data_IF_615010067143
#
_entry.id   IF_615010067143
#
_cell.length_a   1.000
_cell.length_b   1.000
_cell.length_c   1.000
_cell.angle_alpha   90.00
_cell.angle_beta   90.00
_cell.angle_gamma   90.00
#
_symmetry.space_group_name_H-M   'P 1'
#
loop_
_entity.id
_entity.type
_entity.pdbx_description
1 polymer ?
#
# COMPACT_ATOMS: atom_id res chain seq x y z
N UNK A 1 8.22 -23.29 0.29
CA UNK A 1 7.85 -21.74 0.37
C UNK A 1 6.56 -21.89 -0.49
N UNK A 2 5.33 -21.77 0.13
CA UNK A 2 4.08 -21.37 -0.56
C UNK A 2 4.36 -19.59 -1.25
N UNK A 3 3.22 -19.44 -2.35
CA UNK A 3 3.16 -18.04 -3.13
C UNK A 3 3.10 -17.57 -1.68
N UNK A 4 2.11 -17.54 -0.54
CA UNK A 4 2.20 -16.53 0.61
C UNK A 4 3.39 -16.17 1.12
N UNK A 5 3.85 -17.95 1.51
CA UNK A 5 5.11 -17.64 2.50
C UNK A 5 6.29 -16.40 1.75
N UNK A 6 6.25 -16.80 0.17
CA UNK A 6 7.58 -15.65 -0.59
C UNK A 6 6.74 -14.28 -0.48
N UNK A 7 5.81 -14.14 -0.23
CA UNK A 7 4.37 -12.68 -0.77
C UNK A 7 5.01 -12.34 0.60
N UNK A 8 4.89 -12.73 2.17
CA UNK A 8 4.96 -12.26 3.18
C UNK A 8 6.64 -12.33 3.78
N UNK A 9 7.68 -13.03 3.26
CA UNK A 9 8.78 -12.83 3.57
C UNK A 9 9.46 -11.43 2.28
N UNK A 10 8.69 -11.08 1.31
CA UNK A 10 9.44 -10.06 0.09
C UNK A 10 8.40 -8.74 1.28
N UNK A 11 7.38 -8.96 1.47
CA UNK A 11 6.82 -7.20 1.96
C UNK A 11 7.59 -7.00 3.41
N UNK A 12 7.58 -8.23 4.40
CA UNK A 12 8.26 -7.59 5.34
C UNK A 12 9.09 -7.39 5.11
N UNK A 13 10.41 -7.69 4.04
CA UNK A 13 11.95 -7.46 3.94
C UNK A 13 11.88 -5.81 3.45
N UNK A 14 10.71 -5.76 2.32
CA UNK A 14 10.70 -4.38 1.19
C UNK A 14 10.48 -3.38 2.59
N UNK A 15 9.42 -3.74 3.39
CA UNK A 15 8.74 -3.04 4.71
C UNK A 15 10.27 -2.25 5.61
N UNK A 16 10.66 -3.41 6.05
CA UNK A 16 12.03 -3.09 6.69
C UNK A 16 13.03 -2.30 6.26
N UNK A 17 13.06 -2.24 4.86
CA UNK A 17 14.39 -1.78 4.24
C UNK A 17 13.34 -0.31 4.18
N UNK A 18 12.91 -0.14 3.55
CA UNK A 18 12.05 1.21 3.07
C UNK A 18 11.69 2.26 4.10
N UNK A 19 11.20 1.32 5.80
CA UNK A 19 11.20 2.24 6.92
C UNK A 19 12.48 2.50 7.80
N UNK A 20 13.38 1.55 7.39
CA UNK A 20 14.84 2.17 7.80
C UNK A 20 15.44 3.56 6.75
N UNK A 21 14.99 3.65 5.72
CA UNK A 21 15.50 4.55 5.05
C UNK A 21 14.46 6.03 5.05
N UNK A 22 13.29 6.06 5.44
CA UNK A 22 12.30 6.99 5.69
C UNK A 22 12.98 7.46 7.16
N UNK A 23 13.03 6.67 8.09
CA UNK A 23 13.44 6.91 9.67
C UNK A 23 14.83 7.79 9.26
N UNK A 24 15.30 7.67 8.46
CA UNK A 24 16.96 8.47 8.07
C UNK A 24 17.22 9.49 7.47
N UNK A 25 15.52 9.50 6.35
CA UNK A 25 15.84 10.87 5.29
C UNK A 25 15.79 12.10 6.34
N UNK A 26 16.64 13.03 5.81
CA UNK A 26 16.70 14.02 6.43
C UNK A 26 15.25 15.32 6.65
N UNK A 27 14.57 15.43 7.97
CA UNK A 27 13.28 16.49 7.80
C UNK A 27 13.91 17.57 7.14
N UNK A 28 14.57 18.30 7.36
CA UNK A 28 14.59 19.10 6.25
C UNK A 28 14.81 19.18 4.78
N UNK A 29 14.81 17.96 4.65
CA UNK A 29 14.53 18.01 2.71
C UNK A 29 13.18 17.28 2.50
N UNK A 30 12.03 17.16 3.22
CA UNK A 30 10.80 16.31 3.20
C UNK A 30 10.30 17.03 1.68
N UNK A 31 10.44 18.23 1.46
CA UNK A 31 9.58 18.87 0.72
C UNK A 31 10.91 18.95 -0.79
N UNK A 32 12.02 18.05 -1.14
CA UNK A 32 12.90 18.22 -2.28
C UNK A 32 12.11 17.62 -2.95
N UNK A 33 11.69 18.27 -4.15
CA UNK A 33 11.59 18.41 -5.50
C UNK A 33 12.57 18.45 -6.75
N UNK A 34 12.91 16.99 -7.46
CA UNK A 34 14.36 17.39 -7.90
C UNK A 34 13.93 18.10 -9.28
N UNK A 35 12.84 17.84 -9.70
CA UNK A 35 11.85 18.14 -10.69
C UNK A 35 10.65 18.77 -10.62
N UNK A 36 9.83 19.65 -11.38
CA UNK A 36 8.66 20.14 -10.51
C UNK A 36 7.37 18.95 -11.20
N UNK A 37 7.78 17.72 -11.87
CA UNK A 37 7.00 16.76 -11.93
C UNK A 37 6.91 15.55 -10.91
N UNK A 38 7.69 15.63 -10.05
CA UNK A 38 8.01 14.99 -9.45
C UNK A 38 7.05 15.15 -7.92
N UNK A 39 7.04 13.79 -7.22
CA UNK A 39 6.34 14.09 -5.91
C UNK A 39 7.92 14.65 -4.80
N UNK A 40 7.24 15.39 -4.11
CA UNK A 40 8.08 15.56 -2.56
C UNK A 40 8.98 14.25 -1.83
N UNK A 41 9.75 14.12 -1.27
CA UNK A 41 9.78 12.90 -0.40
C UNK A 41 8.76 12.34 0.38
N UNK A 42 8.04 13.44 1.43
CA UNK A 42 6.88 13.42 2.10
C UNK A 42 6.30 12.61 1.00
N UNK A 43 5.20 13.20 0.43
CA UNK A 43 4.80 12.82 -0.70
C UNK A 43 4.70 11.43 -1.10
N UNK A 44 5.64 10.80 -1.41
CA UNK A 44 5.99 9.74 -2.06
C UNK A 44 5.81 8.74 -0.70
N UNK A 45 6.47 9.16 0.60
CA UNK A 45 6.30 8.33 1.68
C UNK A 45 4.71 8.25 1.83
N UNK A 46 3.99 9.45 1.40
CA UNK A 46 2.36 8.99 2.14
C UNK A 46 2.09 7.69 1.30
N UNK A 47 2.22 7.96 -0.01
CA UNK A 47 1.58 6.77 -1.09
C UNK A 47 2.15 5.58 -0.49
N UNK A 48 2.93 5.23 -0.19
CA UNK A 48 2.92 3.29 0.52
C UNK A 48 2.25 3.09 1.38
N UNK A 49 1.72 4.23 2.32
CA UNK A 49 0.57 3.74 3.80
C UNK A 49 -1.02 4.00 2.37
N UNK A 50 -1.08 4.80 1.06
CA UNK A 50 -2.14 4.93 0.41
C UNK A 50 -2.35 3.79 0.17
N UNK A 51 -1.15 2.87 -0.66
CA UNK A 51 -1.33 1.81 -1.52
C UNK A 51 -1.51 0.43 -0.52
N UNK A 52 -1.11 0.33 0.69
CA UNK A 52 -1.74 -0.51 1.77
C UNK A 52 -2.79 -0.58 1.69
N UNK A 53 -3.18 0.60 2.18
CA UNK A 53 -4.93 0.59 2.50
C UNK A 53 -5.60 0.25 1.52
N UNK A 54 -5.32 0.97 -0.09
CA UNK A 54 -5.73 0.26 -0.89
C UNK A 54 -5.68 -0.86 -1.62
N UNK A 55 -4.71 -1.39 -1.01
CA UNK A 55 -4.60 -3.48 -1.16
C UNK A 55 -5.70 -3.74 0.13
N UNK A 56 -5.80 -3.62 0.66
CA UNK A 56 -6.87 -3.79 2.08
C UNK A 56 -8.51 -3.74 1.21
N UNK A 57 -8.64 -2.67 0.36
CA UNK A 57 -9.67 -2.51 -0.16
C UNK A 57 -9.98 -3.19 -1.00
N UNK A 58 -9.34 -3.56 -2.23
CA UNK A 58 -9.15 -4.02 -2.97
C UNK A 58 -9.33 -5.99 -2.41
N UNK A 59 -8.64 -6.17 -1.60
CA UNK A 59 -8.94 -7.76 -0.90
C UNK A 59 -10.23 -7.70 -0.16
N UNK A 60 -11.29 -6.94 -0.24
CA UNK A 60 -12.40 -6.78 0.33
C UNK A 60 -13.40 -7.06 -0.49
N UNK A 61 -12.83 -6.51 -2.12
CA UNK A 61 -13.76 -6.46 -3.09
C UNK A 61 -14.35 -5.40 -3.23
N UNK A 62 -13.89 -3.65 -2.76
CA UNK A 62 -14.47 -2.82 -2.66
C UNK A 62 -15.19 -2.35 -3.90
N UNK A 63 -14.61 -2.60 -5.35
CA UNK A 63 -14.62 -2.26 -6.54
C UNK A 63 -14.94 -2.70 -7.38
N UNK A 64 -15.65 -4.09 -6.94
CA UNK A 64 -16.77 -4.73 -7.67
C UNK A 64 -18.01 -3.69 -7.88
N UNK A 65 -18.00 -3.05 -7.25
CA UNK A 65 -19.52 -1.79 -7.90
C UNK A 65 -18.93 -0.43 -8.58
N UNK A 66 -17.47 -0.66 -8.75
CA UNK A 66 -17.01 0.35 -9.28
C UNK A 66 -15.92 1.45 -8.70
N UNK A 67 -14.89 1.96 -9.33
CA UNK A 67 -14.10 3.10 -8.08
C UNK A 67 -15.27 4.15 -7.64
N UNK A 68 -14.58 4.04 -5.80
CA UNK A 68 -15.14 4.65 -4.82
C UNK A 68 -15.22 5.95 -5.07
N UNK A 69 -15.74 6.66 -5.05
CA UNK A 69 -16.05 8.28 -5.15
C UNK A 69 -14.97 9.00 -4.10
N UNK A 70 -14.40 9.84 -4.18
CA UNK A 70 -13.37 10.77 -3.34
C UNK A 70 -11.99 10.79 -3.56
N UNK A 71 -11.48 11.89 -2.54
CA UNK A 71 -9.90 11.97 -2.98
C UNK A 71 -9.61 11.09 -1.92
N UNK A 72 -8.58 10.28 -1.90
CA UNK A 72 -7.29 9.83 -1.23
C UNK A 72 -7.54 10.34 0.15
N UNK A 73 -7.55 10.00 1.56
CA UNK A 73 -7.41 11.16 2.66
C UNK A 73 -5.88 11.36 2.48
N UNK A 74 -5.72 12.66 3.03
CA UNK A 74 -4.42 13.68 3.13
C UNK A 74 -3.22 12.92 4.12
N UNK A 75 -2.14 13.38 3.73
CA UNK A 75 -1.29 13.07 4.85
C UNK A 75 -1.26 13.65 6.09
N UNK A 76 -0.94 12.79 7.09
CA UNK A 76 -0.76 13.66 8.32
C UNK A 76 0.54 15.01 8.35
N UNK A 77 0.13 15.72 9.28
CA UNK A 77 1.27 16.89 9.36
C UNK A 77 2.47 16.73 9.75
N UNK A 78 2.74 16.53 10.80
CA UNK A 78 3.76 15.21 11.36
C UNK A 78 4.38 14.49 10.41
N UNK A 79 5.28 14.37 10.74
CA UNK A 79 6.68 13.23 10.11
C UNK A 79 6.30 11.95 10.39
N UNK A 80 6.32 12.15 11.90
CA UNK A 80 6.70 11.03 12.33
C UNK A 80 5.08 10.25 12.50
N UNK A 81 4.04 10.90 12.61
CA UNK A 81 2.77 10.39 12.63
C UNK A 81 2.44 9.60 11.40
N UNK A 82 2.98 10.32 10.02
CA UNK A 82 3.17 9.89 8.72
C UNK A 82 3.57 8.62 8.33
N UNK A 83 5.04 8.30 9.15
CA UNK A 83 5.59 7.52 9.30
C UNK A 83 4.75 5.95 10.49
N UNK A 84 4.15 6.54 11.11
CA UNK A 84 3.32 5.71 12.02
C UNK A 84 2.04 5.19 11.57
N UNK A 85 1.34 6.08 10.56
CA UNK A 85 0.32 5.62 9.73
C UNK A 85 0.78 4.42 8.50
N UNK A 86 2.33 4.69 8.62
CA UNK A 86 2.21 4.00 7.33
C UNK A 86 3.11 2.54 7.78
N UNK A 87 3.69 2.42 8.84
CA UNK A 87 3.81 0.98 9.78
C UNK A 87 2.64 0.35 10.11
N UNK A 88 1.27 1.14 10.47
CA UNK A 88 -0.02 0.32 10.95
C UNK A 88 -0.20 0.17 9.51
N UNK A 89 -0.30 0.36 8.45
CA UNK A 89 -1.22 0.71 7.73
C UNK A 89 -0.57 -0.87 6.57
N UNK A 90 0.44 -0.90 6.57
CA UNK A 90 1.83 -2.23 6.52
C UNK A 90 0.93 -3.62 7.37
N UNK A 91 1.36 -3.35 8.63
CA UNK A 91 1.50 -4.39 9.27
C UNK A 91 -0.49 -4.85 9.20
N UNK A 92 -1.41 -4.00 9.20
CA UNK A 92 -2.64 -4.22 9.05
C UNK A 92 -2.79 -4.84 7.37
N UNK A 93 -2.46 -4.72 6.70
CA UNK A 93 -2.50 -5.78 5.32
C UNK A 93 -1.61 -6.95 5.59
N UNK A 94 -0.63 -6.74 6.06
CA UNK A 94 -0.01 -8.13 6.20
C UNK A 94 -0.67 -9.02 6.82
N UNK A 95 -1.08 -8.59 7.90
CA UNK A 95 -1.86 -9.39 8.80
C UNK A 95 -2.85 -10.28 8.49
N UNK A 96 -3.73 -9.13 7.06
CA UNK A 96 -4.78 -9.70 6.41
C UNK A 96 -4.50 -10.59 5.67
N UNK A 97 -3.21 -10.87 4.99
CA UNK A 97 -2.71 -11.70 4.11
C UNK A 97 -2.20 -12.96 4.87
N UNK A 98 -1.87 -12.63 5.76
CA UNK A 98 -1.09 -13.88 6.66
C UNK A 98 -2.37 -14.74 7.44
N UNK A 99 -3.30 -14.21 7.86
CA UNK A 99 -4.59 -14.61 8.55
C UNK A 99 -5.51 -15.38 7.59
N UNK A 100 -5.37 -14.73 6.21
CA UNK A 100 -6.37 -15.16 5.12
C UNK A 100 -6.10 -16.72 4.88
N UNK A 101 -6.70 -17.94 4.67
CA UNK A 101 -6.29 -19.40 4.36
C UNK A 101 -6.14 -19.37 3.08
N UNK A 102 -5.50 -20.40 2.78
CA UNK A 102 -4.56 -20.74 1.81
C UNK A 102 -5.60 -21.05 0.41
N UNK A 103 -6.73 -21.48 0.84
CA UNK A 103 -7.96 -21.24 -0.27
C UNK A 103 -8.66 -20.65 -0.63
N UNK A 104 -8.52 -18.99 0.15
CA UNK A 104 -9.35 -18.38 -0.16
C UNK A 104 -8.43 -17.01 -0.80
N UNK A 105 -7.02 -17.61 -1.33
CA UNK A 105 -6.24 -16.82 -1.73
C UNK A 105 -6.21 -16.60 -2.97
N UNK A 106 -6.97 -17.35 -4.29
CA UNK A 106 -7.66 -17.59 -5.13
C UNK A 106 -8.76 -17.05 -5.80
N UNK A 107 -9.34 -16.87 -4.72
CA UNK A 107 -10.32 -15.87 -4.81
C UNK A 107 -10.38 -14.62 -5.49
N UNK A 108 -11.59 -14.39 -6.49
CA UNK A 108 -11.18 -13.15 -7.64
C UNK A 108 -11.82 -11.98 -6.44
N UNK A 109 -11.19 -11.11 -6.72
CA UNK A 109 -11.57 -9.71 -6.70
C UNK A 109 -11.37 -8.42 -7.48
N UNK A 110 -12.33 -7.61 -7.59
CA UNK A 110 -12.37 -6.43 -8.87
C UNK A 110 -11.01 -5.41 -8.63
N UNK A 111 -10.39 -5.17 -9.65
CA UNK A 111 -9.41 -4.35 -9.60
C UNK A 111 -9.50 -3.60 -11.47
N UNK A 112 -8.74 -2.42 -11.23
CA UNK A 112 -8.44 -1.49 -12.91
C UNK A 112 -7.69 -2.20 -13.21
N UNK A 113 -7.65 -2.55 -14.67
CA UNK A 113 -7.05 -3.81 -15.21
C UNK A 113 -6.34 -2.99 -17.14
N UNK A 114 -7.12 -1.85 -16.56
CA UNK A 114 -6.98 -1.08 -17.97
C UNK A 114 -7.59 0.03 -17.83
N UNK A 115 -7.37 1.21 -18.82
CA UNK A 115 -7.95 2.29 -18.94
C UNK A 115 -9.15 2.36 -18.88
N UNK A 116 -9.82 2.59 -17.67
CA UNK A 116 -11.56 2.76 -17.58
C UNK A 116 -11.94 1.59 -17.51
N UNK A 117 -11.53 0.01 -17.13
CA UNK A 117 -11.90 -1.21 -17.39
C UNK A 117 -11.39 -1.68 -16.10
N UNK A 118 -12.71 -2.43 -15.29
CA UNK A 118 -12.72 -3.61 -14.30
C UNK A 118 -12.86 -4.67 -14.79
N UNK A 119 -11.57 -5.72 -14.06
CA UNK A 119 -11.74 -6.91 -14.17
C UNK A 119 -11.20 -7.48 -13.18
N UNK A 120 -11.21 -9.23 -13.36
CA UNK A 120 -11.03 -9.93 -11.67
C UNK A 120 -9.85 -10.05 -12.00
N UNK A 121 -9.27 -10.63 -10.94
CA UNK A 121 -7.79 -10.95 -10.57
C UNK A 121 -7.74 -11.61 -9.29
N UNK A 122 -6.84 -12.92 -9.36
CA UNK A 122 -6.90 -13.56 -7.48
C UNK A 122 -5.86 -12.15 -6.62
N UNK A 123 -6.61 -12.75 -5.50
CA UNK A 123 -6.32 -11.93 -4.23
C UNK A 123 -4.45 -11.86 -4.04
N UNK A 124 -3.95 -12.80 -4.27
CA UNK A 124 -2.47 -13.40 -4.54
C UNK A 124 -2.17 -13.19 -6.02
N UNK A 125 -2.38 -12.50 -6.73
CA UNK A 125 -1.88 -12.73 -8.31
C UNK A 125 -0.98 -11.78 -8.98
#
# INVERSE_FOLDING_TARGET
MTPKEQFLDAYDREHAITMRLLKSYPKEKLDLKPHAKLKTARELAWVFAIECGLGTRVWHDDFAKGVPAGAPPKPPEDWNDLLSALEKTNKDFRELVASTPDAELDEQVHFLTGPKTMGAMSRLA
#
